data_IF_208148951955
#
_entry.id   IF_208148951955
#
_cell.length_a   1.000
_cell.length_b   1.000
_cell.length_c   1.000
_cell.angle_alpha   90.00
_cell.angle_beta   90.00
_cell.angle_gamma   90.00
#
_symmetry.space_group_name_H-M   'P 1'
#
loop_
_entity.id
_entity.type
_entity.pdbx_description
1 polymer ?
2 polymer ?
3 polymer ?
4 polymer ?
5 non-polymer ?
6 non-polymer ?
7 non-polymer ?
8 non-polymer ?
9 water ?
#
loop_
_entity_poly.entity_id
_entity_poly.type
_entity_poly.pdbx_seq_one_letter_code
_entity_poly.pdbx_strand_id
2 'polydeoxyribonucleotide' '(DC)(DG)(DG)(DC)(DA)(DT)(DA)(DC)(DG)' ?
3 'polydeoxyribonucleotide' '(DC)(DG)(DT)(DA)(DT)' ?
4 'polydeoxyribonucleotide' '(DG)(DC)(DC)(DG)' ?
#
# COMPACT_ATOMS: atom_id res chain seq x y z
N UNK A 10 -9.33 16.21 17.19
CA UNK A 10 -8.92 15.16 16.27
C UNK A 10 -10.11 14.69 15.42
N UNK A 11 -10.12 15.01 14.13
CA UNK A 11 -11.24 14.56 13.29
C UNK A 11 -11.23 13.06 13.10
N UNK A 12 -12.38 12.53 12.71
CA UNK A 12 -12.61 11.10 12.75
C UNK A 12 -12.08 10.39 11.52
N UNK A 13 -11.90 11.10 10.40
CA UNK A 13 -11.41 10.52 9.16
C UNK A 13 -9.93 10.85 8.98
N UNK A 14 -9.15 9.86 8.51
CA UNK A 14 -7.72 10.12 8.34
C UNK A 14 -7.44 11.16 7.26
N UNK A 15 -8.35 11.35 6.32
CA UNK A 15 -8.09 12.33 5.26
C UNK A 15 -8.30 13.77 5.73
N UNK A 16 -8.76 13.97 6.96
CA UNK A 16 -9.01 15.27 7.53
C UNK A 16 -7.87 15.80 8.37
N UNK A 17 -6.77 15.07 8.45
CA UNK A 17 -5.68 15.48 9.33
C UNK A 17 -4.35 15.07 8.70
N UNK A 18 -3.31 15.87 8.89
CA UNK A 18 -1.99 15.48 8.38
C UNK A 18 -1.44 14.29 9.16
N UNK A 19 -0.85 13.34 8.43
CA UNK A 19 -0.20 12.21 9.07
C UNK A 19 1.19 12.08 8.49
N UNK A 20 2.23 12.43 9.24
CA UNK A 20 3.59 12.40 8.71
C UNK A 20 4.12 10.97 8.72
N UNK A 21 5.23 10.80 8.02
CA UNK A 21 5.82 9.48 7.89
C UNK A 21 6.40 9.01 9.21
N UNK A 22 7.07 9.90 9.92
CA UNK A 22 7.61 9.59 11.23
C UNK A 22 6.89 10.45 12.26
N UNK A 23 6.76 9.90 13.47
CA UNK A 23 5.86 10.55 14.41
C UNK A 23 6.33 10.23 15.84
N UNK A 24 5.43 10.41 16.82
CA UNK A 24 5.81 10.45 18.23
C UNK A 24 5.21 9.30 19.02
N UNK A 25 4.60 8.34 18.35
CA UNK A 25 3.92 7.25 19.04
C UNK A 25 4.19 5.93 18.33
N UNK A 26 5.44 5.74 17.88
CA UNK A 26 5.77 4.63 17.00
C UNK A 26 5.47 3.27 17.63
N UNK A 27 5.90 3.06 18.88
CA UNK A 27 5.67 1.78 19.53
C UNK A 27 4.19 1.47 19.74
N UNK A 28 3.42 2.47 20.11
CA UNK A 28 2.00 2.25 20.31
C UNK A 28 1.32 1.90 19.00
N UNK A 29 1.63 2.65 17.94
CA UNK A 29 1.00 2.36 16.66
C UNK A 29 1.41 0.99 16.12
N UNK A 30 2.68 0.60 16.32
CA UNK A 30 3.10 -0.70 15.81
C UNK A 30 2.32 -1.83 16.51
N UNK A 31 2.04 -1.70 17.79
CA UNK A 31 1.29 -2.74 18.49
C UNK A 31 -0.12 -2.85 17.95
N UNK A 32 -0.80 -1.72 17.78
CA UNK A 32 -2.15 -1.74 17.23
C UNK A 32 -2.14 -2.33 15.82
N UNK A 33 -1.10 -2.04 15.04
CA UNK A 33 -1.03 -2.59 13.70
C UNK A 33 -0.80 -4.11 13.69
N UNK A 34 -0.17 -4.66 14.73
CA UNK A 34 -0.07 -6.12 14.83
C UNK A 34 -1.47 -6.72 14.96
N UNK A 35 -2.29 -6.12 15.82
CA UNK A 35 -3.66 -6.62 16.02
C UNK A 35 -4.49 -6.43 14.75
N UNK A 36 -4.27 -5.35 14.01
CA UNK A 36 -4.97 -5.18 12.73
C UNK A 36 -4.61 -6.29 11.77
N UNK A 37 -3.32 -6.56 11.65
CA UNK A 37 -2.86 -7.60 10.73
C UNK A 37 -3.43 -8.96 11.13
N UNK A 38 -3.41 -9.26 12.42
CA UNK A 38 -3.95 -10.53 12.88
C UNK A 38 -5.44 -10.63 12.60
N UNK A 39 -6.17 -9.53 12.79
CA UNK A 39 -7.59 -9.50 12.45
C UNK A 39 -7.82 -9.84 10.98
N UNK A 40 -6.98 -9.30 10.10
CA UNK A 40 -7.11 -9.63 8.69
C UNK A 40 -6.83 -11.09 8.40
N UNK A 41 -5.86 -11.68 9.10
CA UNK A 41 -5.57 -13.10 8.87
C UNK A 41 -6.76 -13.97 9.24
N UNK A 42 -7.65 -13.48 10.11
CA UNK A 42 -8.83 -14.22 10.52
C UNK A 42 -10.08 -13.77 9.76
N UNK A 43 -9.92 -12.95 8.73
CA UNK A 43 -11.04 -12.49 7.96
C UNK A 43 -11.92 -11.44 8.62
N UNK A 44 -11.42 -10.78 9.65
CA UNK A 44 -12.22 -9.82 10.42
C UNK A 44 -11.92 -8.40 9.92
N UNK A 45 -12.49 -8.07 8.75
CA UNK A 45 -12.15 -6.80 8.11
C UNK A 45 -12.57 -5.59 8.93
N UNK A 46 -13.69 -5.69 9.67
CA UNK A 46 -14.10 -4.58 10.50
C UNK A 46 -13.11 -4.28 11.62
N UNK A 47 -12.69 -5.32 12.33
CA UNK A 47 -11.68 -5.16 13.37
C UNK A 47 -10.39 -4.61 12.79
N UNK A 48 -9.94 -5.16 11.67
CA UNK A 48 -8.71 -4.66 11.03
C UNK A 48 -8.81 -3.16 10.81
N UNK A 49 -9.93 -2.70 10.26
CA UNK A 49 -10.10 -1.27 10.02
C UNK A 49 -10.00 -0.47 11.32
N UNK A 50 -10.69 -0.91 12.38
CA UNK A 50 -10.66 -0.10 13.58
C UNK A 50 -9.25 -0.02 14.16
N UNK A 51 -8.55 -1.15 14.19
CA UNK A 51 -7.19 -1.13 14.74
C UNK A 51 -6.27 -0.29 13.87
N UNK A 52 -6.42 -0.40 12.54
CA UNK A 52 -5.66 0.48 11.63
C UNK A 52 -5.96 1.96 11.89
N UNK A 53 -7.25 2.30 12.03
CA UNK A 53 -7.64 3.67 12.29
C UNK A 53 -7.10 4.19 13.62
N UNK A 54 -7.16 3.36 14.66
CA UNK A 54 -6.65 3.77 15.98
C UNK A 54 -5.14 4.01 15.90
N UNK A 55 -4.42 3.10 15.26
CA UNK A 55 -2.99 3.31 15.04
C UNK A 55 -2.74 4.64 14.33
N UNK A 56 -3.51 4.93 13.27
CA UNK A 56 -3.31 6.14 12.49
C UNK A 56 -3.58 7.41 13.31
N UNK A 57 -4.54 7.36 14.22
CA UNK A 57 -4.80 8.52 15.09
C UNK A 57 -3.55 8.86 15.89
N UNK A 58 -2.87 7.84 16.41
CA UNK A 58 -1.66 8.07 17.18
C UNK A 58 -0.56 8.66 16.32
N UNK A 59 -0.47 8.23 15.06
CA UNK A 59 0.52 8.82 14.16
C UNK A 59 0.29 10.30 13.94
N UNK A 60 -0.97 10.76 14.03
CA UNK A 60 -1.34 12.15 13.80
C UNK A 60 -1.15 13.05 15.02
N UNK A 61 -0.83 12.48 16.18
CA UNK A 61 -0.74 13.29 17.39
C UNK A 61 0.56 14.10 17.39
N UNK A 62 0.57 15.26 18.03
CA UNK A 62 1.75 16.13 18.01
C UNK A 62 2.82 15.79 19.02
N UNK A 63 2.59 14.85 19.93
CA UNK A 63 3.56 14.50 20.94
C UNK A 63 3.25 13.10 21.44
N UNK A 64 4.14 12.50 22.25
CA UNK A 64 3.88 11.15 22.77
C UNK A 64 2.71 11.11 23.73
N UNK A 65 1.92 10.05 23.60
CA UNK A 65 0.99 9.66 24.65
C UNK A 65 1.78 9.08 25.82
N UNK A 66 1.60 9.70 27.00
CA UNK A 66 2.24 9.25 28.24
C UNK A 66 1.26 8.77 29.30
N UNK A 67 -0.02 9.13 29.18
CA UNK A 67 -1.01 8.77 30.19
C UNK A 67 -2.29 8.36 29.48
N UNK A 68 -3.04 7.47 30.12
CA UNK A 68 -4.26 6.96 29.52
C UNK A 68 -5.28 8.06 29.31
N UNK A 69 -5.27 9.06 30.19
CA UNK A 69 -6.24 10.16 30.06
C UNK A 69 -6.13 10.85 28.71
N UNK A 70 -4.95 10.79 28.07
CA UNK A 70 -4.74 11.46 26.80
C UNK A 70 -5.53 10.80 25.65
N UNK A 71 -6.04 9.58 25.85
CA UNK A 71 -6.87 8.93 24.84
C UNK A 71 -8.33 9.38 24.90
N UNK A 72 -8.74 10.01 25.99
CA UNK A 72 -10.14 10.40 26.12
C UNK A 72 -10.52 11.35 24.99
N UNK A 73 -11.62 11.05 24.31
CA UNK A 73 -12.07 11.91 23.25
C UNK A 73 -11.45 11.63 21.89
N UNK A 74 -10.39 10.84 21.83
CA UNK A 74 -9.81 10.51 20.52
C UNK A 74 -10.72 9.53 19.78
N UNK A 75 -10.96 9.73 18.50
CA UNK A 75 -11.76 8.77 17.74
C UNK A 75 -11.06 7.44 17.57
N UNK A 76 -11.87 6.37 17.53
CA UNK A 76 -11.46 4.99 17.31
C UNK A 76 -10.76 4.35 18.49
N UNK A 77 -10.74 5.01 19.66
CA UNK A 77 -10.25 4.39 20.88
C UNK A 77 -11.43 4.06 21.79
N UNK A 78 -11.77 2.77 21.83
CA UNK A 78 -12.70 2.22 22.76
C UNK A 78 -12.01 1.32 23.77
N UNK A 79 -12.81 0.40 24.33
CA UNK A 79 -12.29 -0.41 25.43
C UNK A 79 -11.06 -1.21 25.02
N UNK A 80 -11.08 -1.80 23.82
CA UNK A 80 -10.01 -2.73 23.44
C UNK A 80 -8.72 -1.98 23.08
N UNK A 81 -8.77 -0.99 22.19
CA UNK A 81 -7.54 -0.29 21.84
C UNK A 81 -6.98 0.51 23.01
N UNK A 82 -7.87 1.01 23.88
CA UNK A 82 -7.40 1.74 25.06
C UNK A 82 -6.66 0.80 26.03
N UNK A 83 -7.18 -0.42 26.20
CA UNK A 83 -6.52 -1.38 27.08
C UNK A 83 -5.14 -1.75 26.56
N UNK A 84 -5.00 -1.89 25.23
CA UNK A 84 -3.70 -2.17 24.63
C UNK A 84 -2.71 -1.08 24.99
N UNK A 85 -3.10 0.18 24.76
CA UNK A 85 -2.24 1.31 25.09
C UNK A 85 -1.94 1.33 26.59
N UNK A 86 -2.95 1.11 27.41
CA UNK A 86 -2.74 1.15 28.86
C UNK A 86 -1.65 0.16 29.27
N UNK A 87 -1.71 -1.07 28.76
CA UNK A 87 -0.73 -2.06 29.13
C UNK A 87 0.66 -1.67 28.65
N UNK A 88 0.76 -1.15 27.42
CA UNK A 88 2.07 -0.73 26.95
C UNK A 88 2.65 0.38 27.83
N UNK A 89 1.79 1.31 28.26
CA UNK A 89 2.26 2.43 29.06
C UNK A 89 2.65 1.98 30.46
N UNK A 90 1.95 0.99 31.00
CA UNK A 90 2.19 0.53 32.37
C UNK A 90 3.33 -0.49 32.46
N UNK A 91 3.46 -1.39 31.48
CA UNK A 91 4.41 -2.48 31.56
C UNK A 91 5.38 -2.58 30.39
N UNK A 92 5.25 -1.73 29.37
CA UNK A 92 6.11 -1.80 28.20
C UNK A 92 5.76 -2.90 27.23
N UNK A 93 4.73 -3.69 27.53
CA UNK A 93 4.34 -4.83 26.70
C UNK A 93 2.84 -5.02 26.88
N UNK A 94 2.18 -5.51 25.84
CA UNK A 94 0.77 -5.87 25.88
C UNK A 94 0.68 -7.37 25.66
N UNK A 95 0.08 -8.07 26.63
CA UNK A 95 0.10 -9.54 26.60
C UNK A 95 -0.57 -10.06 25.33
N UNK A 96 -1.72 -9.49 24.97
CA UNK A 96 -2.42 -9.92 23.74
C UNK A 96 -1.52 -9.80 22.52
N UNK A 97 -0.85 -8.65 22.37
CA UNK A 97 0.03 -8.44 21.23
C UNK A 97 1.16 -9.45 21.21
N UNK A 98 1.79 -9.71 22.36
CA UNK A 98 2.89 -10.68 22.38
C UNK A 98 2.40 -12.09 22.08
N UNK A 99 1.22 -12.44 22.57
CA UNK A 99 0.66 -13.74 22.27
C UNK A 99 0.45 -13.89 20.76
N UNK A 100 -0.11 -12.87 20.12
CA UNK A 100 -0.24 -12.91 18.66
C UNK A 100 1.13 -13.08 18.01
N UNK A 101 2.09 -12.22 18.37
CA UNK A 101 3.40 -12.24 17.71
C UNK A 101 4.03 -13.62 17.70
N UNK A 102 3.94 -14.34 18.82
CA UNK A 102 4.63 -15.61 18.91
C UNK A 102 3.78 -16.77 18.40
N UNK A 103 2.52 -16.53 18.04
CA UNK A 103 1.65 -17.63 17.67
C UNK A 103 2.05 -18.22 16.32
N UNK A 104 1.89 -19.53 16.21
CA UNK A 104 2.24 -20.22 14.97
C UNK A 104 1.36 -19.74 13.83
N UNK A 105 0.10 -19.46 14.13
CA UNK A 105 -0.83 -19.00 13.11
C UNK A 105 -0.39 -17.67 12.53
N UNK A 106 -0.09 -16.71 13.38
CA UNK A 106 0.33 -15.39 12.91
C UNK A 106 1.62 -15.48 12.10
N UNK A 107 2.62 -16.20 12.61
CA UNK A 107 3.91 -16.18 11.93
C UNK A 107 3.82 -16.84 10.57
N UNK A 108 3.00 -17.89 10.45
CA UNK A 108 2.90 -18.59 9.17
C UNK A 108 2.04 -17.82 8.17
N UNK A 109 0.92 -17.26 8.63
CA UNK A 109 0.10 -16.44 7.73
C UNK A 109 0.89 -15.23 7.25
N UNK A 110 1.65 -14.61 8.12
CA UNK A 110 2.51 -13.51 7.68
C UNK A 110 3.50 -14.00 6.62
N UNK A 111 4.16 -15.14 6.88
CA UNK A 111 5.14 -15.66 5.93
C UNK A 111 4.49 -15.93 4.59
N UNK A 112 3.34 -16.58 4.60
CA UNK A 112 2.70 -17.00 3.36
C UNK A 112 2.11 -15.80 2.61
N UNK A 113 1.44 -14.89 3.31
CA UNK A 113 0.83 -13.76 2.61
C UNK A 113 1.86 -12.79 2.05
N UNK A 114 3.06 -12.75 2.62
CA UNK A 114 4.11 -11.93 2.05
C UNK A 114 4.61 -12.45 0.70
N UNK A 115 4.24 -13.68 0.29
CA UNK A 115 4.61 -14.17 -1.03
C UNK A 115 3.78 -13.45 -2.09
N UNK A 116 4.45 -12.95 -3.14
CA UNK A 116 3.75 -12.41 -4.29
C UNK A 116 2.92 -13.52 -4.95
N UNK A 117 1.60 -13.35 -4.98
CA UNK A 117 0.68 -14.30 -5.57
C UNK A 117 -0.13 -15.07 -4.56
N UNK A 118 0.18 -14.90 -3.28
CA UNK A 118 -0.51 -15.58 -2.19
C UNK A 118 -1.24 -14.54 -1.35
N UNK A 119 -2.54 -14.70 -1.20
CA UNK A 119 -3.33 -13.88 -0.31
C UNK A 119 -3.77 -14.63 0.93
N UNK A 120 -4.61 -13.97 1.73
CA UNK A 120 -5.05 -14.56 3.00
C UNK A 120 -5.73 -15.90 2.76
N UNK A 121 -6.64 -15.96 1.77
CA UNK A 121 -7.39 -17.18 1.54
C UNK A 121 -6.48 -18.34 1.16
N UNK A 122 -5.52 -18.11 0.26
CA UNK A 122 -4.62 -19.19 -0.10
C UNK A 122 -3.75 -19.60 1.08
N UNK A 123 -3.22 -18.62 1.81
CA UNK A 123 -2.38 -18.91 2.98
C UNK A 123 -3.15 -19.68 4.04
N UNK A 124 -4.41 -19.31 4.26
CA UNK A 124 -5.21 -20.00 5.26
C UNK A 124 -5.45 -21.45 4.87
N UNK A 125 -5.75 -21.70 3.60
CA UNK A 125 -5.95 -23.08 3.14
C UNK A 125 -4.69 -23.91 3.35
N UNK A 126 -3.53 -23.37 2.93
CA UNK A 126 -2.26 -24.06 3.13
C UNK A 126 -1.99 -24.31 4.61
N UNK A 127 -2.28 -23.32 5.45
CA UNK A 127 -2.09 -23.51 6.89
C UNK A 127 -2.92 -24.68 7.39
N UNK A 128 -4.19 -24.74 6.98
CA UNK A 128 -5.07 -25.80 7.45
C UNK A 128 -4.65 -27.16 6.91
N UNK A 129 -4.06 -27.20 5.72
CA UNK A 129 -3.48 -28.44 5.17
C UNK A 129 -2.20 -28.85 5.90
N UNK A 130 -1.69 -28.04 6.80
CA UNK A 130 -0.53 -28.38 7.57
C UNK A 130 0.78 -27.77 7.12
N UNK A 131 0.77 -26.96 6.07
CA UNK A 131 2.02 -26.38 5.56
C UNK A 131 2.47 -25.23 6.46
N UNK A 132 3.78 -25.09 6.64
CA UNK A 132 4.30 -24.10 7.56
C UNK A 132 5.47 -23.28 7.04
N UNK A 133 6.25 -23.77 6.07
CA UNK A 133 7.49 -23.14 5.66
C UNK A 133 7.51 -22.96 4.14
N UNK A 134 8.44 -22.13 3.66
CA UNK A 134 8.55 -21.95 2.22
C UNK A 134 8.99 -23.24 1.54
N UNK A 135 9.85 -24.00 2.21
CA UNK A 135 10.30 -25.26 1.63
C UNK A 135 9.14 -26.26 1.56
N UNK A 136 8.21 -26.23 2.53
CA UNK A 136 6.99 -27.01 2.35
C UNK A 136 6.31 -26.69 1.03
N UNK A 137 6.28 -25.41 0.66
CA UNK A 137 5.60 -25.04 -0.59
C UNK A 137 6.42 -25.47 -1.79
N UNK A 138 7.74 -25.33 -1.71
CA UNK A 138 8.59 -25.67 -2.82
C UNK A 138 8.57 -27.17 -3.11
N UNK A 139 8.28 -27.98 -2.09
CA UNK A 139 8.19 -29.43 -2.25
C UNK A 139 6.90 -29.89 -2.94
N UNK A 140 6.00 -28.98 -3.30
CA UNK A 140 4.74 -29.37 -3.95
C UNK A 140 4.37 -28.36 -5.04
N UNK A 141 5.23 -28.18 -6.04
CA UNK A 141 5.00 -27.14 -7.05
C UNK A 141 3.73 -27.34 -7.85
N UNK A 142 3.11 -28.52 -7.78
CA UNK A 142 1.84 -28.73 -8.46
C UNK A 142 0.74 -27.84 -7.89
N UNK A 143 0.86 -27.43 -6.64
CA UNK A 143 -0.14 -26.59 -6.00
C UNK A 143 0.03 -25.10 -6.32
N UNK A 144 1.02 -24.70 -7.10
CA UNK A 144 1.37 -23.29 -7.23
C UNK A 144 1.03 -22.76 -8.62
N UNK A 145 0.49 -21.55 -8.65
CA UNK A 145 0.36 -20.82 -9.91
C UNK A 145 1.74 -20.35 -10.38
N UNK A 146 1.83 -19.99 -11.66
CA UNK A 146 3.08 -19.44 -12.18
C UNK A 146 3.45 -18.17 -11.42
N UNK A 147 2.45 -17.40 -11.01
CA UNK A 147 2.70 -16.19 -10.25
C UNK A 147 3.28 -16.53 -8.89
N UNK A 148 2.68 -17.51 -8.21
CA UNK A 148 3.20 -17.97 -6.93
C UNK A 148 4.59 -18.56 -7.09
N UNK A 149 4.83 -19.27 -8.19
CA UNK A 149 6.16 -19.84 -8.40
C UNK A 149 7.20 -18.73 -8.48
N UNK A 150 6.88 -17.66 -9.19
CA UNK A 150 7.76 -16.50 -9.29
C UNK A 150 7.97 -15.86 -7.93
N UNK A 151 6.87 -15.68 -7.19
CA UNK A 151 6.96 -15.08 -5.87
C UNK A 151 7.82 -15.89 -4.93
N UNK A 152 7.72 -17.22 -5.01
CA UNK A 152 8.50 -18.09 -4.15
C UNK A 152 9.95 -18.14 -4.61
N UNK A 153 10.21 -18.22 -5.92
CA UNK A 153 11.60 -18.21 -6.39
C UNK A 153 12.31 -16.95 -5.96
N UNK A 154 11.65 -15.79 -6.06
CA UNK A 154 12.26 -14.51 -5.79
C UNK A 154 12.01 -14.01 -4.38
N UNK A 155 11.50 -14.87 -3.49
CA UNK A 155 11.06 -14.39 -2.17
C UNK A 155 12.17 -13.72 -1.38
N UNK A 156 13.39 -14.27 -1.41
CA UNK A 156 14.46 -13.71 -0.62
C UNK A 156 14.77 -12.29 -1.08
N UNK A 157 14.94 -12.08 -2.39
CA UNK A 157 15.22 -10.74 -2.88
C UNK A 157 14.07 -9.78 -2.58
N UNK A 158 12.85 -10.25 -2.76
CA UNK A 158 11.67 -9.39 -2.57
C UNK A 158 11.45 -9.07 -1.11
N UNK A 159 12.11 -9.79 -0.20
CA UNK A 159 12.09 -9.49 1.23
C UNK A 159 13.11 -8.44 1.62
N UNK A 160 14.03 -8.11 0.75
CA UNK A 160 15.09 -7.13 1.01
C UNK A 160 14.55 -5.74 0.70
N UNK A 161 14.72 -4.76 1.60
CA UNK A 161 14.15 -3.43 1.30
C UNK A 161 14.71 -2.81 0.02
N UNK A 162 13.81 -2.21 -0.74
CA UNK A 162 14.16 -1.38 -1.88
C UNK A 162 14.59 -0.01 -1.35
N UNK A 163 15.74 0.50 -1.83
CA UNK A 163 16.24 1.78 -1.35
C UNK A 163 15.97 2.90 -2.35
N UNK A 164 16.04 4.15 -1.88
CA UNK A 164 15.78 5.27 -2.79
C UNK A 164 16.78 5.31 -3.95
N UNK A 165 18.04 4.88 -3.76
CA UNK A 165 18.97 4.74 -4.90
C UNK A 165 18.46 3.74 -5.94
N UNK A 166 17.85 2.64 -5.50
CA UNK A 166 17.30 1.68 -6.44
C UNK A 166 16.20 2.31 -7.27
N UNK A 167 15.45 3.23 -6.66
CA UNK A 167 14.30 3.82 -7.34
C UNK A 167 14.76 4.69 -8.49
N UNK A 168 15.78 5.53 -8.27
CA UNK A 168 16.28 6.39 -9.35
C UNK A 168 16.74 5.56 -10.54
N UNK A 169 17.42 4.44 -10.27
CA UNK A 169 17.90 3.61 -11.38
C UNK A 169 16.74 3.02 -12.16
N UNK A 170 15.70 2.54 -11.46
CA UNK A 170 14.57 1.93 -12.13
C UNK A 170 13.78 2.95 -12.93
N UNK A 171 13.65 4.16 -12.40
CA UNK A 171 12.84 5.15 -13.10
C UNK A 171 13.47 5.47 -14.44
N UNK A 172 14.80 5.53 -14.49
CA UNK A 172 15.49 5.82 -15.74
C UNK A 172 15.23 4.73 -16.77
N UNK A 173 15.27 3.45 -16.39
CA UNK A 173 15.08 2.40 -17.39
C UNK A 173 13.62 2.37 -17.83
N UNK A 174 12.68 2.67 -16.92
CA UNK A 174 11.27 2.71 -17.32
C UNK A 174 11.04 3.86 -18.29
N UNK A 175 11.62 5.02 -18.00
CA UNK A 175 11.49 6.17 -18.89
C UNK A 175 12.06 5.87 -20.28
N UNK A 176 13.18 5.16 -20.34
CA UNK A 176 13.76 4.81 -21.64
C UNK A 176 12.79 3.97 -22.45
N UNK A 177 12.17 2.95 -21.83
CA UNK A 177 11.25 2.09 -22.54
C UNK A 177 9.98 2.84 -22.91
N UNK A 178 9.53 3.71 -22.01
CA UNK A 178 8.32 4.49 -22.25
C UNK A 178 8.53 5.45 -23.42
N UNK A 179 9.72 6.03 -23.51
CA UNK A 179 10.04 6.96 -24.59
C UNK A 179 10.03 6.34 -25.96
N UNK A 180 10.46 5.08 -26.09
CA UNK A 180 10.40 4.39 -27.38
C UNK A 180 8.98 3.94 -27.67
N UNK A 181 8.26 3.51 -26.64
CA UNK A 181 6.91 3.05 -26.86
C UNK A 181 6.02 4.19 -27.30
N UNK A 182 6.19 5.36 -26.68
CA UNK A 182 5.33 6.50 -27.01
C UNK A 182 6.04 7.80 -26.66
N UNK A 183 6.68 8.42 -27.63
CA UNK A 183 7.35 9.69 -27.38
C UNK A 183 6.41 10.72 -26.76
N UNK A 184 6.92 11.41 -25.74
CA UNK A 184 6.14 12.39 -25.01
C UNK A 184 5.43 11.85 -23.78
N UNK A 185 5.35 10.53 -23.65
CA UNK A 185 4.76 9.94 -22.44
C UNK A 185 5.65 10.20 -21.25
N UNK A 186 5.02 10.32 -20.08
CA UNK A 186 5.73 10.70 -18.86
C UNK A 186 5.58 9.59 -17.82
N UNK A 187 6.50 9.60 -16.87
CA UNK A 187 6.59 8.58 -15.83
C UNK A 187 6.66 9.34 -14.52
N UNK A 188 5.72 9.06 -13.61
CA UNK A 188 5.67 9.69 -12.30
C UNK A 188 5.84 8.64 -11.21
N UNK A 189 6.75 8.89 -10.27
CA UNK A 189 6.91 8.03 -9.10
C UNK A 189 5.73 8.19 -8.17
N UNK A 190 5.10 7.08 -7.78
CA UNK A 190 3.96 7.15 -6.86
C UNK A 190 4.21 6.28 -5.62
N UNK A 191 3.14 5.81 -4.99
CA UNK A 191 3.26 4.98 -3.80
C UNK A 191 4.06 5.59 -2.67
N UNK A 192 4.62 4.71 -1.85
CA UNK A 192 5.28 5.12 -0.63
C UNK A 192 6.45 6.04 -0.88
N UNK A 193 7.18 5.84 -1.99
CA UNK A 193 8.33 6.72 -2.21
C UNK A 193 7.87 8.15 -2.50
N UNK A 194 6.74 8.34 -3.16
CA UNK A 194 6.24 9.70 -3.34
C UNK A 194 5.84 10.33 -2.00
N UNK A 195 5.41 9.54 -1.02
CA UNK A 195 5.11 10.04 0.33
C UNK A 195 6.34 10.27 1.18
N UNK A 196 7.53 10.01 0.63
CA UNK A 196 8.75 10.30 1.32
C UNK A 196 9.46 9.14 1.96
N UNK A 197 8.99 7.91 1.76
CA UNK A 197 9.64 6.75 2.37
C UNK A 197 11.07 6.61 1.84
N UNK A 198 11.96 6.14 2.71
CA UNK A 198 13.34 5.94 2.32
C UNK A 198 13.60 4.49 1.87
N UNK A 199 12.68 3.60 2.21
CA UNK A 199 12.71 2.20 1.80
C UNK A 199 11.30 1.75 1.49
N UNK A 200 11.21 0.64 0.77
CA UNK A 200 9.92 0.10 0.38
C UNK A 200 10.05 -1.36 -0.02
N UNK A 201 8.93 -1.99 -0.29
CA UNK A 201 8.98 -3.36 -0.77
C UNK A 201 8.60 -3.45 -2.24
N UNK A 202 8.33 -2.31 -2.87
CA UNK A 202 8.15 -2.27 -4.31
C UNK A 202 8.30 -0.82 -4.73
N UNK A 203 8.28 -0.59 -6.03
CA UNK A 203 8.31 0.74 -6.63
C UNK A 203 7.09 0.88 -7.51
N UNK A 204 6.41 2.00 -7.37
CA UNK A 204 5.15 2.26 -8.05
C UNK A 204 5.32 3.44 -9.01
N UNK A 205 4.88 3.26 -10.27
CA UNK A 205 4.94 4.30 -11.28
C UNK A 205 3.60 4.47 -11.99
N UNK A 206 3.32 5.72 -12.38
CA UNK A 206 2.13 6.12 -13.13
C UNK A 206 2.57 6.79 -14.42
N UNK A 207 2.04 6.31 -15.53
CA UNK A 207 2.42 6.73 -16.87
C UNK A 207 1.21 7.37 -17.54
N UNK A 208 1.41 8.50 -18.23
CA UNK A 208 0.36 9.11 -19.01
C UNK A 208 1.00 9.79 -20.23
N UNK A 209 0.17 10.50 -20.99
CA UNK A 209 0.63 11.27 -22.16
C UNK A 209 -0.22 12.54 -22.22
N UNK A 210 0.38 13.69 -22.56
CA UNK A 210 -0.39 14.96 -22.53
C UNK A 210 -1.54 15.03 -23.52
N UNK A 211 -1.55 14.22 -24.56
CA UNK A 211 -2.63 14.22 -25.55
C UNK A 211 -3.60 13.08 -25.22
N UNK A 212 -4.82 13.46 -24.81
CA UNK A 212 -5.82 12.47 -24.43
C UNK A 212 -6.00 11.43 -25.52
N UNK A 213 -5.96 10.17 -25.12
CA UNK A 213 -6.14 9.04 -26.01
C UNK A 213 -4.85 8.42 -26.51
N UNK A 214 -3.75 9.15 -26.51
CA UNK A 214 -2.51 8.61 -27.02
C UNK A 214 -2.00 7.47 -26.12
N UNK A 215 -2.45 7.43 -24.88
CA UNK A 215 -1.97 6.40 -23.97
C UNK A 215 -2.62 5.05 -24.20
N UNK A 216 -3.68 4.98 -25.01
CA UNK A 216 -4.31 3.71 -25.34
C UNK A 216 -3.27 2.76 -25.91
N UNK A 217 -3.27 1.52 -25.42
CA UNK A 217 -2.37 0.47 -25.91
C UNK A 217 -0.92 0.61 -25.50
N UNK A 218 -0.63 1.50 -24.55
CA UNK A 218 0.74 1.80 -24.23
C UNK A 218 1.41 0.70 -23.44
N UNK A 219 0.73 0.14 -22.46
CA UNK A 219 1.45 -0.69 -21.53
C UNK A 219 2.00 -1.97 -22.19
N UNK A 220 1.28 -2.63 -23.12
CA UNK A 220 1.91 -3.76 -23.81
C UNK A 220 3.18 -3.39 -24.50
N UNK A 221 3.22 -2.20 -25.12
CA UNK A 221 4.40 -1.78 -25.85
C UNK A 221 5.57 -1.54 -24.91
N UNK A 222 5.29 -1.00 -23.72
CA UNK A 222 6.31 -0.80 -22.72
C UNK A 222 6.84 -2.13 -22.22
N UNK A 223 5.94 -3.05 -21.89
CA UNK A 223 6.39 -4.31 -21.30
C UNK A 223 7.22 -5.11 -22.31
N UNK A 224 6.85 -5.07 -23.60
CA UNK A 224 7.60 -5.80 -24.62
C UNK A 224 9.02 -5.25 -24.74
N UNK A 225 9.16 -3.93 -24.64
CA UNK A 225 10.47 -3.32 -24.73
C UNK A 225 11.33 -3.63 -23.49
N UNK A 226 10.74 -3.58 -22.30
CA UNK A 226 11.50 -3.95 -21.12
C UNK A 226 11.93 -5.41 -21.17
N UNK A 227 11.04 -6.29 -21.63
CA UNK A 227 11.38 -7.71 -21.69
C UNK A 227 12.48 -7.97 -22.71
N UNK A 228 12.42 -7.28 -23.85
CA UNK A 228 13.50 -7.39 -24.83
C UNK A 228 14.84 -6.96 -24.26
N UNK A 229 14.85 -5.96 -23.37
CA UNK A 229 16.10 -5.50 -22.78
C UNK A 229 16.61 -6.41 -21.66
N UNK A 230 15.93 -7.54 -21.39
CA UNK A 230 16.37 -8.46 -20.36
C UNK A 230 16.14 -7.99 -18.94
N UNK A 231 15.24 -7.03 -18.75
CA UNK A 231 15.04 -6.42 -17.44
C UNK A 231 13.88 -7.01 -16.67
N UNK A 232 13.09 -7.87 -17.29
CA UNK A 232 11.87 -8.38 -16.70
C UNK A 232 12.07 -9.84 -16.33
N UNK A 233 12.04 -10.12 -15.03
CA UNK A 233 12.10 -11.50 -14.55
C UNK A 233 10.74 -12.16 -14.53
N UNK A 234 9.67 -11.39 -14.36
CA UNK A 234 8.31 -11.92 -14.34
C UNK A 234 7.33 -10.81 -14.69
N UNK A 235 6.39 -11.12 -15.59
CA UNK A 235 5.18 -10.31 -15.65
C UNK A 235 4.03 -11.17 -16.16
N UNK A 236 2.82 -10.62 -16.02
CA UNK A 236 1.58 -11.34 -16.28
C UNK A 236 1.42 -11.77 -17.73
N UNK A 237 2.23 -11.26 -18.66
CA UNK A 237 2.02 -11.53 -20.07
C UNK A 237 3.30 -12.01 -20.75
N UNK A 257 -4.15 -4.08 -21.52
CA UNK A 257 -4.15 -3.92 -20.06
C UNK A 257 -3.56 -2.56 -19.70
N UNK A 258 -3.80 -2.13 -18.45
CA UNK A 258 -3.38 -0.81 -17.99
C UNK A 258 -2.67 -0.85 -16.64
N UNK A 259 -2.58 -2.00 -15.99
CA UNK A 259 -1.78 -2.15 -14.78
C UNK A 259 -0.92 -3.39 -14.95
N UNK A 260 0.35 -3.29 -14.59
CA UNK A 260 1.23 -4.45 -14.61
C UNK A 260 1.91 -4.59 -13.26
N UNK A 261 2.07 -5.83 -12.82
CA UNK A 261 2.71 -6.16 -11.54
C UNK A 261 3.93 -7.00 -11.90
N UNK A 262 5.10 -6.38 -11.92
CA UNK A 262 6.31 -6.96 -12.51
C UNK A 262 7.31 -7.29 -11.42
N UNK A 263 8.24 -8.19 -11.76
CA UNK A 263 9.51 -8.34 -11.05
C UNK A 263 10.60 -7.98 -12.03
N UNK A 264 11.38 -6.95 -11.70
CA UNK A 264 12.46 -6.39 -12.50
C UNK A 264 13.80 -6.91 -12.00
N UNK A 265 14.73 -6.99 -12.94
CA UNK A 265 16.12 -7.25 -12.65
C UNK A 265 16.85 -5.92 -12.47
N UNK A 266 17.30 -5.65 -11.26
CA UNK A 266 17.97 -4.40 -10.94
C UNK A 266 19.46 -4.63 -10.73
N UNK A 267 20.33 -3.99 -11.53
CA UNK A 267 21.78 -4.14 -11.32
C UNK A 267 22.23 -3.79 -9.91
N UNK A 268 23.23 -4.53 -9.45
CA UNK A 268 23.86 -4.42 -8.15
C UNK A 268 25.36 -4.57 -8.36
N UNK A 269 26.19 -4.09 -7.45
CA UNK A 269 27.64 -4.28 -7.59
C UNK A 269 28.01 -5.73 -7.94
N UNK A 270 28.44 -5.95 -9.18
CA UNK A 270 28.86 -7.27 -9.61
C UNK A 270 27.75 -8.30 -9.71
N UNK A 271 26.51 -7.88 -9.57
CA UNK A 271 25.41 -8.81 -9.71
C UNK A 271 24.09 -8.07 -9.94
N UNK A 272 23.01 -8.55 -9.37
CA UNK A 272 21.71 -7.88 -9.51
C UNK A 272 20.76 -8.47 -8.47
N UNK A 273 19.60 -7.82 -8.33
CA UNK A 273 18.58 -8.34 -7.43
C UNK A 273 17.21 -8.11 -8.06
N UNK A 274 16.29 -8.98 -7.69
CA UNK A 274 14.92 -8.87 -8.13
C UNK A 274 14.18 -7.81 -7.31
N UNK A 275 13.37 -7.00 -7.99
CA UNK A 275 12.61 -5.92 -7.35
C UNK A 275 11.19 -5.90 -7.91
N UNK A 276 10.20 -5.77 -7.04
CA UNK A 276 8.82 -5.60 -7.47
C UNK A 276 8.58 -4.19 -7.98
N UNK A 277 8.00 -4.08 -9.17
CA UNK A 277 7.68 -2.81 -9.80
C UNK A 277 6.24 -2.88 -10.31
N UNK A 278 5.46 -1.84 -10.00
CA UNK A 278 4.10 -1.73 -10.50
C UNK A 278 4.02 -0.55 -11.47
N UNK A 279 3.46 -0.81 -12.64
CA UNK A 279 3.20 0.22 -13.64
C UNK A 279 1.71 0.40 -13.84
N UNK A 280 1.28 1.65 -13.91
CA UNK A 280 -0.11 2.01 -14.16
C UNK A 280 -0.14 3.05 -15.28
N UNK A 281 -1.07 2.89 -16.22
CA UNK A 281 -1.30 3.84 -17.29
C UNK A 281 -2.67 4.46 -17.09
N UNK A 282 -2.76 5.78 -17.20
CA UNK A 282 -4.02 6.51 -17.14
C UNK A 282 -4.07 7.58 -18.20
N UNK A 283 -5.25 7.88 -18.73
CA UNK A 283 -5.38 9.04 -19.61
C UNK A 283 -5.19 10.32 -18.82
N UNK A 284 -4.69 11.37 -19.49
CA UNK A 284 -4.35 12.60 -18.77
C UNK A 284 -5.58 13.22 -18.11
N UNK A 285 -6.78 13.00 -18.67
CA UNK A 285 -7.98 13.54 -18.02
C UNK A 285 -8.22 12.92 -16.65
N UNK A 286 -7.75 11.70 -16.43
CA UNK A 286 -7.93 11.00 -15.15
C UNK A 286 -6.68 11.06 -14.28
N UNK A 287 -5.60 11.64 -14.79
CA UNK A 287 -4.31 11.59 -14.10
C UNK A 287 -4.40 12.08 -12.66
N UNK A 288 -5.06 13.20 -12.33
CA UNK A 288 -5.11 13.60 -10.91
C UNK A 288 -5.73 12.54 -10.01
N UNK A 289 -6.78 11.88 -10.48
CA UNK A 289 -7.41 10.84 -9.70
C UNK A 289 -6.51 9.61 -9.58
N UNK A 290 -5.82 9.26 -10.67
CA UNK A 290 -4.95 8.09 -10.64
C UNK A 290 -3.73 8.34 -9.77
N UNK A 291 -3.23 9.58 -9.80
CA UNK A 291 -2.12 9.98 -8.95
C UNK A 291 -2.52 9.95 -7.48
N UNK A 292 -3.67 10.51 -7.18
CA UNK A 292 -4.18 10.50 -5.81
C UNK A 292 -4.31 9.08 -5.30
N UNK A 293 -4.96 8.22 -6.09
CA UNK A 293 -5.13 6.84 -5.67
C UNK A 293 -3.82 6.08 -5.51
N UNK A 294 -2.90 6.26 -6.45
CA UNK A 294 -1.68 5.49 -6.41
C UNK A 294 -0.67 6.01 -5.41
N UNK A 295 -0.87 7.23 -4.89
CA UNK A 295 0.05 7.77 -3.89
C UNK A 295 -0.31 7.30 -2.47
N UNK A 296 -1.55 6.91 -2.23
CA UNK A 296 -1.92 6.31 -0.93
C UNK A 296 -1.83 7.30 0.22
N UNK A 297 -1.59 6.83 1.44
CA UNK A 297 -1.46 5.44 1.78
C UNK A 297 -2.76 4.67 1.52
N UNK A 298 -2.69 3.35 1.68
CA UNK A 298 -3.88 2.51 1.52
C UNK A 298 -5.00 2.96 2.46
N UNK A 299 -4.68 3.16 3.74
CA UNK A 299 -5.71 3.62 4.67
C UNK A 299 -6.20 5.02 4.31
N UNK A 300 -5.27 5.90 3.89
CA UNK A 300 -5.69 7.24 3.48
C UNK A 300 -6.73 7.18 2.37
N UNK A 301 -6.50 6.33 1.35
CA UNK A 301 -7.43 6.26 0.23
C UNK A 301 -8.78 5.67 0.65
N UNK A 302 -8.75 4.64 1.49
CA UNK A 302 -9.99 4.05 2.00
C UNK A 302 -10.80 5.11 2.73
N UNK A 303 -10.12 5.88 3.59
CA UNK A 303 -10.76 6.92 4.38
C UNK A 303 -11.27 8.05 3.51
N UNK A 304 -10.50 8.44 2.48
CA UNK A 304 -10.93 9.47 1.56
C UNK A 304 -12.16 9.06 0.78
N UNK A 305 -12.19 7.81 0.32
CA UNK A 305 -13.34 7.32 -0.42
C UNK A 305 -14.55 7.17 0.50
N UNK A 306 -14.32 6.72 1.73
CA UNK A 306 -15.41 6.64 2.71
C UNK A 306 -15.98 8.02 3.00
N UNK A 307 -15.09 8.99 3.22
CA UNK A 307 -15.49 10.38 3.46
C UNK A 307 -16.28 10.94 2.29
N UNK A 308 -15.79 10.71 1.07
CA UNK A 308 -16.46 11.24 -0.10
C UNK A 308 -17.90 10.74 -0.18
N UNK A 309 -18.07 9.43 -0.05
CA UNK A 309 -19.41 8.83 -0.19
C UNK A 309 -20.29 9.19 0.99
N UNK A 310 -19.79 9.06 2.21
CA UNK A 310 -20.67 9.15 3.39
C UNK A 310 -20.94 10.59 3.79
N UNK A 311 -19.96 11.49 3.66
CA UNK A 311 -20.10 12.88 4.08
C UNK A 311 -20.48 13.82 2.96
N UNK A 312 -20.11 13.51 1.71
CA UNK A 312 -20.33 14.42 0.60
C UNK A 312 -21.26 13.87 -0.46
N UNK A 313 -21.60 12.59 -0.41
CA UNK A 313 -22.49 11.99 -1.40
C UNK A 313 -21.88 11.78 -2.75
N UNK A 314 -20.56 11.79 -2.85
CA UNK A 314 -19.86 11.65 -4.11
C UNK A 314 -19.06 10.36 -4.10
N UNK A 315 -18.91 9.73 -5.27
CA UNK A 315 -18.29 8.43 -5.41
C UNK A 315 -16.89 8.61 -6.02
N UNK A 316 -15.86 8.31 -5.23
CA UNK A 316 -14.46 8.52 -5.60
C UNK A 316 -13.79 7.20 -5.97
N UNK A 317 -13.03 7.20 -7.05
CA UNK A 317 -12.15 6.07 -7.36
C UNK A 317 -10.94 6.61 -8.11
N UNK A 318 -10.10 5.69 -8.61
CA UNK A 318 -8.85 6.12 -9.24
C UNK A 318 -9.06 6.72 -10.62
N UNK A 319 -10.30 6.72 -11.11
CA UNK A 319 -10.62 7.29 -12.41
C UNK A 319 -11.37 8.61 -12.36
N UNK A 320 -12.01 8.95 -11.25
CA UNK A 320 -12.86 10.12 -11.23
C UNK A 320 -13.66 10.22 -9.95
N UNK A 321 -14.48 11.25 -9.92
CA UNK A 321 -15.32 11.60 -8.77
C UNK A 321 -16.71 11.89 -9.32
N UNK A 322 -17.67 11.07 -8.96
CA UNK A 322 -18.99 11.03 -9.59
C UNK A 322 -20.05 11.58 -8.66
N UNK A 323 -20.89 12.49 -9.18
CA UNK A 323 -22.05 12.98 -8.45
C UNK A 323 -23.24 12.14 -8.89
N UNK A 324 -23.72 11.22 -8.06
CA UNK A 324 -24.76 10.29 -8.52
C UNK A 324 -26.13 10.91 -8.63
N UNK A 325 -26.30 12.14 -8.14
CA UNK A 325 -27.56 12.85 -8.30
C UNK A 325 -27.63 13.55 -9.67
N UNK A 326 -26.62 14.35 -10.00
CA UNK A 326 -26.54 14.96 -11.32
C UNK A 326 -25.98 14.04 -12.40
N UNK A 327 -25.48 12.86 -12.03
CA UNK A 327 -24.89 11.94 -13.00
C UNK A 327 -23.79 12.62 -13.81
N UNK A 328 -22.89 13.29 -13.09
CA UNK A 328 -21.78 14.00 -13.72
C UNK A 328 -20.48 13.66 -13.00
N UNK A 329 -19.39 13.69 -13.76
CA UNK A 329 -18.03 13.54 -13.24
C UNK A 329 -17.36 14.90 -13.07
N UNK A 330 -16.68 15.08 -11.95
CA UNK A 330 -15.89 16.28 -11.74
C UNK A 330 -14.63 16.21 -12.60
N UNK A 331 -14.33 17.31 -13.29
CA UNK A 331 -13.11 17.39 -14.08
C UNK A 331 -12.07 18.05 -13.20
N UNK A 332 -11.11 17.27 -12.75
CA UNK A 332 -10.00 17.81 -11.97
C UNK A 332 -8.77 17.98 -12.84
N UNK A 333 -8.04 19.06 -12.57
CA UNK A 333 -6.77 19.33 -13.21
C UNK A 333 -5.59 19.04 -12.28
N UNK A 334 -5.85 18.77 -11.01
CA UNK A 334 -4.80 18.59 -10.02
C UNK A 334 -5.38 17.86 -8.83
N UNK A 335 -4.48 17.29 -8.02
CA UNK A 335 -4.91 16.79 -6.72
C UNK A 335 -5.54 17.90 -5.88
N UNK A 336 -4.94 19.10 -5.93
CA UNK A 336 -5.51 20.23 -5.21
C UNK A 336 -7.00 20.40 -5.55
N UNK A 337 -7.36 20.30 -6.84
CA UNK A 337 -8.76 20.37 -7.26
C UNK A 337 -9.61 19.34 -6.51
N UNK A 338 -9.10 18.11 -6.38
CA UNK A 338 -9.92 17.06 -5.80
C UNK A 338 -10.18 17.35 -4.33
N UNK A 339 -9.14 17.73 -3.59
CA UNK A 339 -9.33 18.08 -2.18
C UNK A 339 -10.34 19.23 -2.04
N UNK A 340 -10.22 20.27 -2.90
CA UNK A 340 -11.17 21.37 -2.82
C UNK A 340 -12.60 20.92 -3.10
N UNK A 341 -12.78 20.07 -4.11
CA UNK A 341 -14.10 19.52 -4.44
C UNK A 341 -14.76 18.94 -3.18
N UNK A 342 -14.00 18.11 -2.45
CA UNK A 342 -14.47 17.38 -1.29
C UNK A 342 -14.50 18.23 -0.04
N UNK A 343 -14.19 19.53 -0.14
CA UNK A 343 -14.16 20.41 1.02
C UNK A 343 -13.13 20.06 2.06
N UNK A 344 -11.98 19.54 1.64
CA UNK A 344 -10.91 19.12 2.55
C UNK A 344 -9.71 20.03 2.35
N UNK A 345 -9.03 20.37 3.44
CA UNK A 345 -7.76 21.06 3.30
C UNK A 345 -6.77 20.17 2.56
N UNK A 346 -5.96 20.78 1.69
CA UNK A 346 -4.99 20.01 0.92
C UNK A 346 -3.93 19.41 1.83
N UNK A 347 -3.55 18.17 1.54
CA UNK A 347 -2.45 17.50 2.21
C UNK A 347 -1.45 17.06 1.15
N UNK A 348 -0.20 17.49 1.23
CA UNK A 348 0.81 16.97 0.33
C UNK A 348 1.03 15.49 0.58
N UNK A 349 1.67 14.77 -0.37
CA UNK A 349 1.89 13.32 -0.18
C UNK A 349 2.53 12.91 1.12
N UNK A 350 3.50 13.71 1.58
CA UNK A 350 4.21 13.37 2.80
C UNK A 350 3.35 13.50 4.05
N UNK A 351 2.14 14.05 3.95
CA UNK A 351 1.19 14.09 5.07
C UNK A 351 0.01 13.16 4.86
N UNK A 352 0.12 12.19 3.93
CA UNK A 352 -0.91 11.18 3.69
C UNK A 352 -0.52 9.81 4.19
N UNK A 353 0.37 9.76 5.17
CA UNK A 353 0.93 8.50 5.69
C UNK A 353 0.08 7.93 6.80
N UNK A 354 -1.23 7.89 6.54
CA UNK A 354 -2.18 7.31 7.51
C UNK A 354 -1.91 5.85 7.70
X LIG E 1 4.16 -1.62 2.53
X LIG E 1 2.83 -1.11 3.10
X LIG E 1 5.38 -1.32 3.42
X LIG E 1 4.43 -0.85 1.15
X LIG E 1 3.56 -0.88 -0.18
X LIG E 1 2.81 -2.22 -0.12
X LIG E 1 4.61 -0.61 -1.25
X LIG E 1 2.59 0.40 -0.10
X LIG E 1 3.05 1.89 -0.40
X LIG E 1 1.76 2.72 -0.34
X LIG E 1 3.81 1.93 -1.75
X LIG E 1 4.00 2.49 0.65
X LIG E 1 4.17 -3.20 2.19
X LIG F 1 4.46 0.58 -3.11
X LIG G 1 2.97 -1.42 -5.51
X LIG H 1 0.83 -11.81 -1.14
X LIG I 1 2.97 -1.42 -5.51
X LIG J 1 -0.63 13.37 22.71
X LIG J 1 -0.36 14.55 21.93
X LIG J 1 -0.65 13.70 24.21
X LIG J 1 -1.73 14.61 24.44
X LIG K 1 -22.52 -5.60 15.02
X LIG L 1 1.67 -0.51 -2.48
X LIG L 1 1.21 -1.89 -2.01
X LIG L 1 2.84 -0.41 -3.40
X LIG L 1 1.91 0.30 -1.07
X LIG L 1 2.85 1.62 -0.84
X LIG L 1 2.04 2.59 -0.01
X LIG L 1 3.41 2.11 -2.17
X LIG L 1 3.90 1.03 0.21
X LIG L 1 5.07 -0.12 0.01
X LIG L 1 4.74 -1.32 0.93
X LIG L 1 6.42 0.44 0.38
X LIG L 1 5.07 -0.46 -1.41
X LIG L 1 0.36 0.27 -3.07
X LIG L 1 0.57 1.53 -3.70
X LIG L 1 -0.64 2.46 -3.56
X LIG L 1 -1.84 1.87 -4.12
X LIG L 1 -1.05 2.74 -2.10
X LIG L 1 -0.20 3.64 -1.37
X LIG L 1 -2.47 3.25 -2.32
X LIG L 1 -2.99 2.26 -3.36
X LIG L 1 -3.62 1.05 -2.74
X LIG L 1 -4.98 1.05 -2.56
X LIG L 1 -5.72 1.94 -2.94
X LIG L 1 -5.51 -0.08 -2.00
X LIG L 1 -4.82 -1.21 -1.58
X LIG L 1 -5.32 -2.21 -1.04
X LIG L 1 -3.40 -1.12 -1.77
X LIG L 1 -2.55 -2.28 -1.34
X LIG L 1 -2.85 -0.01 -2.31
X LIG M 1 1.38 -3.23 -0.93
#
# INVERSE_FOLDING_TARGET
GSAAASPAWMPAYACQRPTPLTHHNTGLSEALEILAEAAGFEGSEGRLLTFCRAASVLKALPSPVTTLSQLQGLPHFGEHSSRVVQELLEHGVCEEVERVRRSERYQTMKLFTQIFGVGVKTADRWYREGLRTLDDLREQPQKLTQQQKAGLQHHQDLSTPVLRSDVDALQQVVEEAVGQALPGATVTLTGGFRRGKLQGHDVDFLITHPKEGQEAGLLPRVMCRLQDQGLILYHQHQHSCCESPTRLAQQSHMDAFERSFCIFRLPQPGSWKAVRVDLVVAPVSQFPFALLGATGSKLFQRELRRFSRKEKGLWLNSHGLFDPEQKTFFQAASEEDIFRHLGLEYLPPEQRNA
TTP PA O1A O2A O3A PB O1B O2B O3B PG O1G O2G O3G O5'
MG MG
MG MG
NA NA
NA NA
EDO C1 O1 C2 O2
MG MG
TTP PA O1A O2A O3A PB O1B O2B O3B PG O1G O2G O3G O5' C5' C4' O4' C3' O3' C2' C1' N1 C2 O2 N3 C4 O4 C5 C5M C6
MG MG
#
